data_IF_235950074620
#
_entry.id   IF_235950074620
#
_cell.length_a   1.000
_cell.length_b   1.000
_cell.length_c   1.000
_cell.angle_alpha   90.00
_cell.angle_beta   90.00
_cell.angle_gamma   90.00
#
_symmetry.space_group_name_H-M   'P 1'
#
loop_
_entity.id
_entity.type
_entity.pdbx_description
1 polymer ?
#
# COMPACT_ATOMS: atom_id res chain seq x y z
N UNK A 1 -14.05 19.05 58.34
CA UNK A 1 -13.44 19.53 57.30
C UNK A 1 -13.48 18.99 55.73
N UNK A 2 -13.91 19.09 55.42
CA UNK A 2 -14.52 18.78 54.20
C UNK A 2 -13.49 18.63 52.82
N UNK A 3 -12.89 17.59 52.48
CA UNK A 3 -11.78 17.24 51.37
C UNK A 3 -12.58 16.96 49.89
N UNK A 4 -13.23 18.03 49.31
CA UNK A 4 -14.36 18.07 48.33
C UNK A 4 -13.38 17.30 47.04
N UNK A 5 -13.41 16.33 46.48
CA UNK A 5 -12.72 15.11 45.27
C UNK A 5 -12.79 16.43 44.06
N UNK A 6 -12.04 17.12 44.14
CA UNK A 6 -11.81 17.29 42.37
C UNK A 6 -11.75 15.56 41.48
N UNK A 7 -12.70 15.36 40.93
CA UNK A 7 -12.94 14.55 40.35
C UNK A 7 -12.11 15.30 38.84
N UNK A 8 -11.40 14.58 38.62
CA UNK A 8 -10.70 16.04 37.34
C UNK A 8 -11.14 14.59 36.18
N UNK A 9 -11.69 15.88 35.63
CA UNK A 9 -12.71 15.73 34.11
C UNK A 9 -11.29 15.02 33.41
N UNK A 10 -11.61 13.65 33.48
CA UNK A 10 -10.78 12.82 32.06
C UNK A 10 -10.53 13.68 30.86
N UNK A 11 -8.95 14.26 30.65
CA UNK A 11 -8.51 14.93 29.50
C UNK A 11 -9.29 14.46 28.17
N UNK A 12 -9.92 15.56 27.84
CA UNK A 12 -9.73 14.84 26.23
C UNK A 12 -8.72 14.80 25.50
N UNK A 13 -8.34 13.70 24.80
CA UNK A 13 -7.09 13.77 24.66
C UNK A 13 -6.38 14.95 23.41
N UNK A 14 -5.43 15.14 23.40
CA UNK A 14 -4.89 16.28 22.69
C UNK A 14 -4.67 15.70 21.78
N UNK A 15 -5.14 16.73 20.58
CA UNK A 15 -4.96 16.46 18.97
C UNK A 15 -3.97 15.98 18.75
N UNK A 16 -2.75 16.18 19.71
CA UNK A 16 -1.51 15.46 18.78
C UNK A 16 -1.15 13.79 19.42
N UNK A 17 -1.81 13.33 20.47
CA UNK A 17 -1.85 12.15 21.34
C UNK A 17 -3.26 11.50 20.31
N UNK A 18 -4.09 11.76 19.99
CA UNK A 18 -4.86 11.32 18.83
C UNK A 18 -4.34 10.98 17.87
N UNK A 19 -3.57 11.31 17.39
CA UNK A 19 -2.79 11.39 15.96
C UNK A 19 -1.76 10.30 16.29
N UNK A 20 -0.86 10.92 17.10
CA UNK A 20 0.34 9.72 17.55
C UNK A 20 -0.09 8.23 17.97
N UNK A 21 -1.43 7.99 18.48
CA UNK A 21 -1.96 7.15 19.20
C UNK A 21 -2.04 6.15 17.96
N UNK A 22 -2.79 6.70 16.71
CA UNK A 22 -3.74 5.94 15.56
C UNK A 22 -2.47 5.72 14.96
N UNK A 23 -1.31 6.55 14.83
CA UNK A 23 0.19 6.31 13.61
C UNK A 23 1.32 5.05 14.30
N UNK A 24 0.97 5.09 15.36
CA UNK A 24 2.01 3.80 16.25
C UNK A 24 1.01 1.93 16.06
N UNK A 25 2.36 1.28 14.77
CA UNK A 25 2.18 -0.04 15.03
C UNK A 25 2.44 -0.65 16.21
N UNK A 26 1.90 -1.99 15.79
CA UNK A 26 1.67 -3.06 17.00
C UNK A 26 2.80 -4.10 16.61
N UNK A 27 4.17 -3.82 17.27
CA UNK A 27 5.71 -4.10 16.62
C UNK A 27 6.10 -5.23 17.72
N UNK A 28 7.44 -5.66 17.28
CA UNK A 28 8.51 -7.01 17.73
C UNK A 28 8.35 -5.56 18.50
N UNK A 29 9.05 -4.63 19.19
CA UNK A 29 10.02 -4.02 19.79
C UNK A 29 8.88 -3.64 20.99
N UNK A 30 7.58 -3.50 20.83
CA UNK A 30 6.38 -3.01 22.13
C UNK A 30 7.19 -1.25 22.41
N UNK A 31 7.77 -0.51 21.59
CA UNK A 31 8.12 1.16 21.69
C UNK A 31 7.80 1.09 20.29
N UNK A 32 7.52 2.90 19.96
CA UNK A 32 6.93 3.44 18.81
C UNK A 32 8.51 3.43 18.09
N UNK A 33 8.59 3.11 16.58
CA UNK A 33 9.67 3.36 15.88
C UNK A 33 10.27 4.67 15.84
N UNK A 34 11.88 4.68 16.39
CA UNK A 34 12.45 5.98 16.54
C UNK A 34 13.04 6.11 14.81
N UNK A 35 13.37 5.34 14.11
CA UNK A 35 14.18 5.75 13.03
C UNK A 35 13.00 5.34 11.65
N UNK A 36 13.22 5.99 10.07
CA UNK A 36 12.11 5.80 9.90
C UNK A 36 12.00 4.83 8.55
N UNK A 37 13.07 3.62 8.70
CA UNK A 37 12.97 2.11 8.37
C UNK A 37 13.87 1.76 9.35
N UNK A 38 13.44 0.41 10.08
CA UNK A 38 14.15 -0.39 11.01
C UNK A 38 13.68 -1.49 10.75
N UNK A 39 14.98 -2.52 9.97
CA UNK A 39 14.48 -3.74 9.43
C UNK A 39 14.84 -4.78 10.47
N UNK A 40 15.00 -4.25 12.04
CA UNK A 40 15.29 -5.46 13.23
C UNK A 40 13.66 -5.14 13.63
N UNK A 41 12.72 -4.29 13.58
CA UNK A 41 11.36 -3.95 14.10
C UNK A 41 10.51 -4.90 12.93
N UNK A 42 9.56 -5.60 13.04
CA UNK A 42 8.26 -6.65 12.68
C UNK A 42 7.40 -6.04 12.81
N UNK A 43 6.21 -5.19 11.98
CA UNK A 43 5.07 -4.66 11.96
C UNK A 43 4.08 -6.01 12.09
N UNK A 44 3.37 -6.24 12.98
CA UNK A 44 2.70 -7.50 13.05
C UNK A 44 1.34 -7.31 12.53
N UNK A 45 0.95 -6.15 12.57
CA UNK A 45 -0.18 -5.59 11.81
C UNK A 45 -0.31 -5.40 10.77
N UNK A 46 0.80 -4.84 9.96
CA UNK A 46 0.66 -4.74 9.05
C UNK A 46 1.04 -6.18 7.88
N UNK A 47 2.28 -7.00 9.11
CA UNK A 47 2.20 -8.62 8.22
C UNK A 47 0.82 -8.72 8.23
N UNK A 48 0.26 -9.15 9.09
CA UNK A 48 -1.13 -9.67 9.73
C UNK A 48 -2.29 -9.06 8.63
N UNK A 49 -2.45 -7.89 8.11
CA UNK A 49 -3.64 -7.38 7.54
C UNK A 49 -3.12 -7.50 6.18
N UNK A 50 -2.01 -7.48 5.77
CA UNK A 50 -1.47 -7.86 4.30
C UNK A 50 -1.29 -8.99 3.47
N UNK A 51 -1.47 -10.02 4.53
CA UNK A 51 -1.30 -11.84 4.64
C UNK A 51 -2.93 -11.73 4.25
N UNK A 52 -3.83 -11.31 5.27
CA UNK A 52 -5.15 -11.61 5.34
C UNK A 52 -5.99 -11.36 4.27
N UNK A 53 -5.58 -10.27 4.01
CA UNK A 53 -6.12 -9.73 2.68
C UNK A 53 -5.59 -10.09 1.17
N UNK A 54 -4.38 -10.38 1.16
CA UNK A 54 -4.34 -10.90 -0.24
C UNK A 54 -4.96 -12.35 0.01
N UNK A 55 -4.65 -12.98 1.00
CA UNK A 55 -5.61 -14.66 1.09
C UNK A 55 -7.16 -14.70 0.75
N UNK A 56 -7.72 -13.71 1.24
CA UNK A 56 -8.94 -13.25 0.95
C UNK A 56 -9.74 -12.60 -0.65
N UNK A 57 -8.37 -12.00 -1.24
CA UNK A 57 -8.57 -11.83 -2.68
C UNK A 57 -8.42 -13.01 -3.02
N UNK A 58 -7.11 -13.56 -3.01
CA UNK A 58 -7.13 -14.79 -4.26
C UNK A 58 -7.91 -15.58 -3.68
N UNK A 59 -8.76 -15.71 -2.44
CA UNK A 59 -9.59 -16.99 -2.50
C UNK A 59 -11.06 -16.06 -3.08
N UNK A 60 -11.44 -14.71 -3.02
CA UNK A 60 -12.77 -14.74 -3.68
C UNK A 60 -12.84 -14.73 -4.77
N UNK A 61 -11.07 -14.26 -5.78
CA UNK A 61 -11.08 -14.77 -6.95
C UNK A 61 -11.28 -16.01 -7.75
N UNK A 62 -10.74 -16.68 -6.79
CA UNK A 62 -10.63 -18.48 -6.96
C UNK A 62 -12.41 -19.09 -6.77
N UNK A 63 -12.73 -18.55 -5.80
CA UNK A 63 -14.52 -18.62 -6.12
C UNK A 63 -15.28 -18.00 -7.25
N UNK A 64 -14.72 -17.21 -7.62
CA UNK A 64 -15.55 -16.81 -8.76
C UNK A 64 -15.17 -17.48 -9.80
N UNK A 65 -13.69 -17.47 -10.30
CA UNK A 65 -13.55 -18.37 -11.15
C UNK A 65 -13.67 -19.75 -11.14
N UNK A 66 -14.06 -20.44 -10.36
CA UNK A 66 -14.45 -22.02 -9.88
C UNK A 66 -15.84 -22.13 -10.60
N UNK A 67 -16.89 -20.77 -10.12
CA UNK A 67 -18.18 -21.27 -10.67
C UNK A 67 -17.85 -20.12 -12.18
N UNK A 68 -17.49 -20.11 -12.78
CA UNK A 68 -17.17 -19.33 -14.17
C UNK A 68 -17.93 -20.35 -15.23
N UNK A 69 -18.74 -20.01 -16.01
CA UNK A 69 -19.59 -20.28 -16.84
C UNK A 69 -19.40 -19.79 -17.96
N UNK A 70 -19.13 -20.58 -19.55
CA UNK A 70 -18.93 -19.95 -20.92
C UNK A 70 -20.54 -19.31 -21.46
N UNK A 71 -21.43 -19.03 -20.48
CA UNK A 71 -22.58 -18.90 -21.38
C UNK A 71 -22.76 -16.84 -20.41
N UNK A 72 -23.51 -16.52 -20.42
CA UNK A 72 -24.02 -15.13 -19.84
C UNK A 72 -23.19 -14.96 -18.44
N UNK A 73 -21.71 -14.19 -18.56
CA UNK A 73 -21.75 -14.12 -16.97
C UNK A 73 -22.54 -13.25 -16.23
N UNK A 74 -22.11 -14.28 -15.22
CA UNK A 74 -22.32 -13.32 -13.52
C UNK A 74 -22.26 -12.15 -12.76
N UNK A 75 -22.63 -11.22 -12.20
CA UNK A 75 -21.98 -10.14 -12.12
C UNK A 75 -21.03 -10.16 -11.54
N UNK A 76 -20.34 -11.07 -10.64
CA UNK A 76 -19.12 -11.04 -10.19
C UNK A 76 -17.87 -11.52 -11.23
N UNK A 77 -18.67 -12.49 -11.92
CA UNK A 77 -17.65 -13.31 -13.22
C UNK A 77 -17.28 -12.07 -13.99
N UNK A 78 -18.64 -11.39 -14.42
CA UNK A 78 -18.33 -10.26 -15.20
C UNK A 78 -17.28 -9.06 -15.08
N UNK A 79 -17.34 -8.48 -13.34
CA UNK A 79 -16.19 -8.34 -12.86
C UNK A 79 -14.92 -8.19 -13.08
N UNK A 80 -14.69 -10.17 -12.82
CA UNK A 80 -13.41 -10.33 -12.99
C UNK A 80 -12.92 -10.23 -14.11
N UNK A 81 -13.96 -10.93 -14.96
CA UNK A 81 -13.59 -10.56 -16.49
C UNK A 81 -12.97 -9.84 -17.21
N UNK A 82 -13.91 -8.75 -16.89
CA UNK A 82 -13.31 -7.35 -17.66
C UNK A 82 -11.87 -6.69 -17.09
N UNK A 83 -11.75 -6.86 -15.84
CA UNK A 83 -10.37 -6.86 -15.03
C UNK A 83 -9.25 -7.38 -15.34
N UNK A 84 -9.46 -9.00 -15.56
CA UNK A 84 -8.69 -9.47 -16.24
C UNK A 84 -8.33 -8.97 -17.66
N UNK A 85 -9.18 -8.84 -18.57
CA UNK A 85 -9.05 -8.47 -19.86
C UNK A 85 -8.19 -7.03 -19.77
N UNK A 86 -8.92 -5.91 -19.14
CA UNK A 86 -8.18 -4.82 -18.66
C UNK A 86 -6.89 -4.88 -18.97
N UNK A 87 -5.99 -6.11 -17.51
CA UNK A 87 -4.87 -6.09 -17.47
C UNK A 87 -4.07 -6.59 -18.21
N UNK A 88 -4.77 -7.88 -18.73
CA UNK A 88 -4.07 -8.62 -19.68
C UNK A 88 -4.26 -7.65 -21.25
N UNK A 89 -4.79 -6.95 -21.47
CA UNK A 89 -4.38 -6.14 -22.33
C UNK A 89 -3.15 -5.26 -22.01
N UNK A 90 -2.93 -4.47 -20.45
CA UNK A 90 -2.16 -4.29 -20.26
C UNK A 90 -0.48 -4.90 -20.60
N UNK A 91 -0.82 -5.99 -20.03
CA UNK A 91 0.60 -6.94 -20.06
C UNK A 91 0.84 -7.27 -21.63
N UNK A 92 -0.17 -7.32 -22.70
CA UNK A 92 0.30 -7.52 -24.32
C UNK A 92 1.02 -6.73 -24.96
N UNK A 93 0.60 -5.39 -24.40
CA UNK A 93 1.30 -4.23 -24.65
C UNK A 93 2.81 -4.16 -24.45
N UNK A 94 3.00 -4.51 -23.21
CA UNK A 94 4.63 -4.39 -22.36
C UNK A 94 5.30 -5.81 -22.82
N UNK A 95 5.05 -6.74 -22.43
CA UNK A 95 5.69 -8.10 -22.32
C UNK A 95 5.16 -8.56 -23.63
N UNK A 96 5.48 -8.60 -24.56
CA UNK A 96 5.72 -9.43 -26.12
C UNK A 96 5.93 -10.79 -26.01
N UNK A 97 6.59 -11.58 -25.25
CA UNK A 97 6.85 -12.86 -24.81
C UNK A 97 5.09 -13.58 -24.40
N UNK A 98 4.85 -14.41 -25.39
CA UNK A 98 3.81 -15.09 -25.27
C UNK A 98 3.91 -15.95 -23.93
N UNK A 99 4.98 -16.99 -23.53
CA UNK A 99 4.97 -17.27 -22.68
C UNK A 99 5.52 -16.67 -21.49
N UNK A 100 5.91 -15.82 -21.25
CA UNK A 100 6.30 -14.73 -20.03
C UNK A 100 4.71 -14.36 -19.38
N UNK A 101 3.79 -13.76 -20.53
CA UNK A 101 2.93 -13.10 -20.54
C UNK A 101 1.77 -13.84 -19.79
N UNK A 102 1.77 -15.36 -20.02
CA UNK A 102 1.11 -16.20 -19.43
C UNK A 102 0.94 -16.32 -17.44
N UNK A 103 2.06 -15.76 -17.61
CA UNK A 103 2.34 -15.89 -16.18
C UNK A 103 2.17 -14.71 -15.30
N UNK A 104 2.86 -13.67 -16.09
CA UNK A 104 2.90 -12.08 -15.68
C UNK A 104 1.66 -11.35 -15.34
N UNK A 105 0.56 -11.99 -16.62
CA UNK A 105 -0.70 -11.25 -16.88
C UNK A 105 -1.35 -11.75 -15.29
N UNK A 106 -1.50 -13.03 -14.85
CA UNK A 106 -2.06 -13.06 -13.32
C UNK A 106 -1.37 -12.66 -12.55
N UNK A 107 -0.23 -12.69 -12.31
CA UNK A 107 0.49 -12.00 -11.35
C UNK A 107 0.36 -10.16 -11.26
N UNK A 108 0.16 -9.78 -12.57
CA UNK A 108 -0.30 -8.27 -12.55
C UNK A 108 -1.20 -8.23 -11.92
N UNK A 109 -2.68 -8.79 -12.12
CA UNK A 109 -3.93 -9.41 -11.66
C UNK A 109 -4.02 -9.26 -10.18
N UNK A 110 -2.88 -9.82 -9.58
CA UNK A 110 -2.83 -10.13 -8.19
C UNK A 110 -1.95 -9.12 -7.35
N UNK A 111 -1.80 -8.37 -8.14
CA UNK A 111 -0.78 -7.17 -7.57
C UNK A 111 -1.67 -6.02 -7.65
N UNK A 112 -2.23 -5.83 -8.77
CA UNK A 112 -3.35 -4.78 -8.72
C UNK A 112 -4.62 -4.75 -7.44
N UNK A 113 -5.42 -6.49 -7.78
CA UNK A 113 -6.30 -6.42 -6.65
C UNK A 113 -5.82 -6.46 -5.23
N UNK A 114 -4.58 -6.74 -4.92
CA UNK A 114 -3.68 -7.11 -3.89
C UNK A 114 -3.78 -5.55 -2.98
N UNK A 115 -3.28 -4.92 -3.75
CA UNK A 115 -2.60 -3.16 -3.69
C UNK A 115 -4.15 -2.22 -3.27
N UNK A 116 -5.04 -2.67 -4.24
CA UNK A 116 -6.20 -2.01 -4.35
C UNK A 116 -7.01 -2.48 -2.96
N UNK A 117 -7.03 -3.71 -2.39
CA UNK A 117 -7.61 -4.31 -1.43
C UNK A 117 -6.96 -3.30 0.19
N UNK A 118 -5.68 -3.49 0.27
CA UNK A 118 -5.33 -3.05 1.11
C UNK A 118 -5.57 -1.13 1.30
N UNK A 119 -5.10 -0.59 0.46
CA UNK A 119 -5.43 0.59 0.37
C UNK A 119 -6.99 0.86 0.58
N UNK A 120 -7.80 0.07 -0.08
CA UNK A 120 -9.25 -0.05 0.35
C UNK A 120 -9.48 0.16 1.66
N UNK A 121 -9.04 -0.55 2.91
CA UNK A 121 -8.95 -0.15 4.12
C UNK A 121 -8.77 1.21 4.80
N UNK A 122 -8.18 2.09 4.18
CA UNK A 122 -8.22 3.42 4.17
C UNK A 122 -9.87 4.06 4.60
N UNK A 123 -10.74 3.20 4.16
CA UNK A 123 -12.07 3.73 4.08
C UNK A 123 -13.07 3.17 5.13
N UNK A 124 -12.22 2.45 6.15
CA UNK A 124 -13.27 2.40 7.41
C UNK A 124 -13.02 3.48 8.00
N UNK A 125 -13.85 3.27 8.89
CA UNK A 125 -13.99 4.12 10.38
C UNK A 125 -12.86 3.58 10.96
N UNK A 126 -11.75 5.22 11.48
CA UNK A 126 -10.41 4.91 11.90
C UNK A 126 -10.64 4.18 13.18
N UNK A 127 -11.50 4.36 13.67
CA UNK A 127 -11.63 3.99 15.55
C UNK A 127 -12.54 2.91 15.34
N UNK A 128 -12.59 2.17 13.86
CA UNK A 128 -13.29 0.85 13.95
C UNK A 128 -12.51 -0.07 14.86
N UNK A 129 -11.64 -0.68 13.79
CA UNK A 129 -10.99 -2.00 14.55
C UNK A 129 -9.95 -1.63 15.55
N UNK A 130 -9.45 -0.64 15.79
CA UNK A 130 -8.72 -0.22 16.97
C UNK A 130 -9.74 -0.58 18.43
N UNK A 131 -10.98 0.29 18.40
CA UNK A 131 -11.47 0.46 19.29
C UNK A 131 -12.08 -1.51 20.16
N UNK A 132 -12.19 -1.98 18.37
CA UNK A 132 -12.86 -3.36 18.27
C UNK A 132 -11.50 -4.41 19.21
N UNK A 133 -10.04 -3.62 18.52
CA UNK A 133 -8.52 -4.64 19.07
C UNK A 133 -8.79 -4.15 20.74
N UNK A 134 -8.71 -3.04 21.27
CA UNK A 134 -8.67 -2.77 22.79
C UNK A 134 -9.74 -3.73 23.64
N UNK A 135 -10.84 -3.86 23.09
CA UNK A 135 -11.88 -4.30 23.53
C UNK A 135 -11.43 -6.34 23.87
N UNK A 136 -11.19 -6.69 22.62
CA UNK A 136 -10.96 -7.85 22.74
C UNK A 136 -9.54 -8.36 23.52
N UNK A 137 -8.42 -7.55 23.56
CA UNK A 137 -7.51 -7.53 24.18
C UNK A 137 -7.06 -6.97 25.88
N UNK A 138 -8.04 -6.37 25.86
CA UNK A 138 -8.38 -6.07 27.00
C UNK A 138 -7.48 -4.78 27.98
N UNK A 139 -6.91 -4.13 27.05
CA UNK A 139 -6.13 -3.28 27.03
C UNK A 139 -6.69 -2.40 26.24
N UNK A 140 -6.64 -0.61 27.20
CA UNK A 140 -7.12 0.00 26.37
C UNK A 140 -6.33 0.92 25.63
N UNK A 141 -5.07 0.48 25.90
CA UNK A 141 -4.01 1.69 24.73
C UNK A 141 -3.10 0.46 24.00
N UNK A 142 -3.64 -0.62 23.60
CA UNK A 142 -3.30 -1.38 22.72
C UNK A 142 -3.29 -0.82 21.34
N UNK A 143 -2.19 -0.58 20.57
CA UNK A 143 -1.77 0.28 19.37
C UNK A 143 -2.39 -1.25 18.17
N UNK A 144 -3.62 -0.52 17.17
CA UNK A 144 -3.66 -1.61 16.07
C UNK A 144 -3.49 -0.36 14.67
N UNK A 145 -2.41 -0.55 13.64
CA UNK A 145 -2.74 -0.15 12.43
C UNK A 145 -3.53 -0.94 11.46
N UNK A 146 -4.34 -0.39 11.19
CA UNK A 146 -5.00 -1.60 9.86
C UNK A 146 -5.15 -1.16 8.31
N UNK A 147 -4.46 -0.09 7.91
CA UNK A 147 -3.57 -0.17 6.88
C UNK A 147 -2.06 -0.63 6.28
N UNK A 148 -2.15 -1.51 5.56
CA UNK A 148 -1.00 -1.85 5.52
C UNK A 148 0.40 -1.35 4.86
N UNK A 149 -0.14 -0.32 3.59
CA UNK A 149 0.60 0.37 2.80
C UNK A 149 0.58 2.21 3.05
N UNK A 150 -0.16 2.43 4.38
CA UNK A 150 0.37 3.54 5.42
C UNK A 150 1.60 3.31 5.88
N UNK A 151 2.03 1.67 5.90
CA UNK A 151 3.61 1.71 7.20
C UNK A 151 4.72 1.36 5.59
N UNK A 152 5.61 2.45 6.29
CA UNK A 152 6.86 2.51 5.21
C UNK A 152 7.74 1.28 5.19
N UNK A 153 7.78 0.52 5.79
CA UNK A 153 8.25 -0.72 5.69
C UNK A 153 7.41 -2.02 5.15
N UNK A 154 5.87 -1.95 5.75
CA UNK A 154 5.19 -3.02 4.36
C UNK A 154 5.48 -2.11 2.89
N UNK A 155 4.67 -1.04 2.51
CA UNK A 155 5.48 -0.48 1.22
C UNK A 155 6.82 -1.00 0.76
N UNK A 156 7.61 -0.73 1.38
CA UNK A 156 9.16 -0.72 0.49
C UNK A 156 9.25 -2.36 0.71
N UNK A 157 8.56 -2.90 1.67
CA UNK A 157 8.61 -4.17 1.18
C UNK A 157 8.03 -4.87 -0.12
N UNK A 158 7.15 -4.70 -0.42
CA UNK A 158 6.11 -4.80 -1.34
C UNK A 158 6.89 -4.28 -2.81
N UNK A 159 7.78 -2.99 -2.36
CA UNK A 159 8.77 -2.85 -3.48
C UNK A 159 9.83 -3.13 -3.90
N UNK A 160 10.46 -3.79 -2.97
CA UNK A 160 11.70 -4.99 -3.05
C UNK A 160 11.09 -6.34 -3.50
N UNK A 161 9.85 -6.68 -3.36
CA UNK A 161 9.66 -8.00 -3.73
C UNK A 161 9.08 -7.76 -5.63
N UNK A 162 8.79 -7.12 -5.27
CA UNK A 162 8.92 -6.41 -7.14
C UNK A 162 10.34 -6.22 -7.88
N UNK A 163 10.82 -5.91 -7.14
CA UNK A 163 12.31 -5.85 -7.59
C UNK A 163 13.33 -6.93 -7.65
N UNK A 164 12.84 -8.57 -6.61
CA UNK A 164 13.17 -9.39 -6.59
C UNK A 164 12.65 -10.44 -7.62
N UNK A 165 11.29 -10.10 -7.88
CA UNK A 165 10.91 -10.38 -9.64
C UNK A 165 11.10 -9.70 -10.42
N UNK A 166 11.66 -8.98 -10.73
CA UNK A 166 12.33 -8.35 -11.78
C UNK A 166 13.78 -9.07 -12.33
N UNK A 167 14.63 -9.01 -11.15
CA UNK A 167 16.06 -9.83 -11.04
C UNK A 167 15.29 -11.29 -11.17
N UNK A 168 14.35 -12.39 -10.85
CA UNK A 168 14.03 -13.37 -11.04
C UNK A 168 13.70 -13.51 -12.87
N UNK A 169 13.10 -12.54 -13.33
CA UNK A 169 12.75 -12.60 -14.97
C UNK A 169 14.13 -12.22 -15.79
N UNK A 170 15.05 -11.36 -15.07
CA UNK A 170 15.86 -11.24 -15.79
C UNK A 170 17.01 -12.42 -15.96
N UNK A 171 17.35 -12.98 -15.00
CA UNK A 171 17.79 -14.34 -14.85
C UNK A 171 17.42 -15.38 -15.82
N UNK A 172 16.02 -15.49 -15.53
CA UNK A 172 15.30 -16.83 -16.15
C UNK A 172 15.45 -16.24 -17.67
N UNK A 173 14.97 -15.06 -18.25
CA UNK A 173 15.44 -14.86 -19.80
C UNK A 173 16.49 -14.81 -20.52
N UNK A 174 17.36 -13.98 -20.04
CA UNK A 174 19.40 -13.41 -20.59
C UNK A 174 19.83 -14.73 -19.65
N UNK A 175 19.05 -15.39 -18.94
CA UNK A 175 20.51 -16.19 -17.99
C UNK A 175 21.59 -15.19 -17.07
N UNK A 176 21.85 -16.14 -16.16
CA UNK A 176 22.89 -15.67 -15.55
C UNK A 176 24.28 -15.06 -16.03
N UNK A 177 24.81 -15.34 -16.96
CA UNK A 177 25.89 -14.71 -17.84
C UNK A 177 25.41 -13.75 -18.70
N UNK A 178 24.35 -13.48 -19.38
CA UNK A 178 23.89 -12.58 -20.09
C UNK A 178 23.53 -11.15 -19.23
N UNK A 179 22.82 -11.80 -18.34
CA UNK A 179 21.98 -10.44 -17.18
C UNK A 179 23.58 -9.84 -16.64
N UNK A 180 24.64 -10.55 -16.35
CA UNK A 180 25.71 -9.99 -15.39
C UNK A 180 26.60 -9.39 -16.53
N UNK A 181 26.67 -9.94 -17.59
CA UNK A 181 27.39 -8.93 -18.85
C UNK A 181 26.70 -7.51 -19.10
N UNK A 182 25.35 -7.56 -19.15
CA UNK A 182 24.43 -6.57 -19.10
C UNK A 182 24.69 -5.30 -18.08
N UNK A 183 24.74 -5.99 -17.27
CA UNK A 183 25.13 -4.82 -15.99
C UNK A 183 26.80 -4.34 -15.82
N UNK A 184 27.32 -4.78 -17.00
CA UNK A 184 28.83 -4.15 -17.06
C UNK A 184 29.03 -3.33 -18.08
N UNK A 185 27.94 -3.82 -19.37
CA UNK A 185 28.26 -3.36 -20.71
C UNK A 185 27.34 -1.91 -20.87
N UNK A 186 26.20 -2.19 -20.12
CA UNK A 186 24.74 -0.79 -20.37
C UNK A 186 25.18 0.19 -18.86
N UNK A 187 24.92 1.34 -19.71
CA UNK A 187 24.43 2.05 -20.87
C UNK A 187 25.51 2.40 -21.73
N UNK A 188 26.55 2.73 -21.30
CA UNK A 188 27.98 3.16 -22.12
C UNK A 188 28.80 2.47 -22.74
N UNK A 189 28.20 1.17 -22.91
CA UNK A 189 28.96 0.14 -24.18
C UNK A 189 30.40 -1.29 -23.16
N UNK A 190 30.82 -1.53 -24.13
CA UNK A 190 31.82 -3.04 -23.77
C UNK A 190 32.96 -2.46 -23.94
N UNK A 191 33.19 -1.15 -23.37
CA UNK A 191 34.76 -1.02 -22.89
C UNK A 191 35.17 -1.14 -21.24
N UNK A 192 36.55 -1.78 -20.90
CA UNK A 192 36.62 -2.37 -19.83
C UNK A 192 37.16 -1.30 -18.74
N UNK A 193 37.24 0.51 -18.81
CA UNK A 193 37.30 1.35 -18.41
C UNK A 193 35.63 1.52 -17.80
N UNK A 194 34.42 1.24 -18.71
CA UNK A 194 33.63 1.80 -18.43
C UNK A 194 32.58 0.25 -17.43
N UNK A 195 33.37 -0.30 -17.21
CA UNK A 195 32.59 -1.31 -16.36
C UNK A 195 31.88 -0.94 -15.06
N UNK A 196 32.58 -0.34 -14.60
CA UNK A 196 32.59 0.33 -12.90
C UNK A 196 31.23 1.46 -13.06
N UNK A 197 31.48 2.81 -13.80
CA UNK A 197 30.66 3.63 -14.51
C UNK A 197 29.13 2.62 -14.94
N UNK A 198 28.78 1.78 -15.95
CA UNK A 198 28.25 1.00 -15.80
C UNK A 198 27.43 0.24 -14.75
N UNK A 199 28.16 -0.51 -14.02
CA UNK A 199 27.46 -1.00 -13.00
C UNK A 199 26.94 0.00 -11.84
N UNK A 200 27.39 0.82 -11.42
CA UNK A 200 27.28 1.91 -10.56
C UNK A 200 25.93 2.57 -10.89
N UNK A 201 25.58 3.23 -12.57
CA UNK A 201 24.68 3.30 -12.67
C UNK A 201 23.10 2.48 -12.42
N UNK A 202 23.46 1.30 -13.21
CA UNK A 202 22.48 0.00 -13.08
C UNK A 202 21.98 -0.29 -11.32
N UNK A 203 23.19 -0.05 -10.57
CA UNK A 203 22.91 -0.12 -8.53
C UNK A 203 21.97 1.31 -8.59
N UNK A 204 22.20 2.41 -9.30
CA UNK A 204 21.56 3.67 -8.96
C UNK A 204 19.64 3.65 -9.54
N UNK A 205 19.97 2.85 -10.68
CA UNK A 205 18.71 2.80 -11.39
C UNK A 205 17.60 1.99 -10.61
N UNK A 206 18.13 0.26 -9.63
CA UNK A 206 17.63 -0.32 -9.17
C UNK A 206 17.33 0.26 -7.59
N UNK A 207 17.84 1.04 -7.25
CA UNK A 207 17.72 1.44 -5.79
C UNK A 207 16.21 2.83 -6.23
N UNK A 208 16.87 3.77 -7.36
CA UNK A 208 15.97 4.64 -7.41
C UNK A 208 14.26 3.88 -8.11
N UNK A 209 14.46 3.22 -8.54
CA UNK A 209 13.00 2.17 -8.90
C UNK A 209 12.33 1.97 -7.88
N UNK A 210 13.25 1.04 -6.74
CA UNK A 210 12.75 0.52 -5.60
C UNK A 210 12.15 1.71 -4.50
N UNK A 211 13.09 2.60 -4.50
CA UNK A 211 12.91 3.90 -3.73
C UNK A 211 11.66 4.79 -4.14
N UNK A 212 11.45 4.82 -5.22
CA UNK A 212 10.25 5.67 -6.01
C UNK A 212 8.72 4.90 -5.72
N UNK A 213 9.50 3.47 -6.31
CA UNK A 213 7.81 2.88 -6.18
C UNK A 213 7.27 2.74 -4.66
N UNK A 214 7.98 2.09 -3.07
CA UNK A 214 7.42 2.03 -1.85
C UNK A 214 7.05 3.80 -1.69
N UNK A 215 7.94 4.35 -1.73
CA UNK A 215 8.00 5.89 -1.05
C UNK A 215 6.26 6.52 -1.80
N UNK A 216 6.11 6.28 -3.50
CA UNK A 216 4.24 6.67 -3.87
C UNK A 216 3.64 5.98 -3.40
N UNK A 217 3.73 4.20 -2.88
CA UNK A 217 2.49 3.88 -2.35
C UNK A 217 2.76 4.25 -0.59
N UNK A 218 3.74 4.26 0.19
CA UNK A 218 3.64 4.73 1.78
C UNK A 218 2.92 6.25 1.57
N UNK A 219 3.81 6.72 0.74
CA UNK A 219 3.21 9.05 -0.01
C UNK A 219 1.78 8.79 0.44
N UNK A 220 1.29 8.12 -0.15
CA UNK A 220 -0.16 8.74 -1.05
C UNK A 220 -1.21 8.05 0.24
N UNK A 221 -1.01 6.52 0.87
CA UNK A 221 -1.46 6.56 1.92
C UNK A 221 -1.69 6.99 3.30
N UNK A 222 -0.38 7.27 3.46
CA UNK A 222 -0.16 7.82 4.66
C UNK A 222 -0.60 9.43 4.66
N UNK A 223 -0.25 10.08 3.56
CA UNK A 223 -0.81 11.42 3.95
C UNK A 223 -2.57 11.65 3.64
N UNK A 224 -3.11 10.30 2.87
CA UNK A 224 -4.61 10.01 3.31
C UNK A 224 -5.10 9.48 4.23
N UNK A 225 -4.44 8.97 5.26
CA UNK A 225 -4.84 8.35 6.44
C UNK A 225 -4.74 10.17 7.84
N UNK A 226 -3.50 10.23 7.68
CA UNK A 226 -3.16 11.93 8.28
C UNK A 226 -4.65 12.75 8.46
N UNK A 227 -4.97 13.39 6.43
CA UNK A 227 -5.98 13.82 6.35
C UNK A 227 -7.23 13.18 7.09
N UNK A 228 -7.69 12.08 7.02
CA UNK A 228 -8.69 11.93 7.78
C UNK A 228 -8.84 12.35 9.15
N UNK A 229 -7.62 11.69 9.66
CA UNK A 229 -7.44 12.34 10.99
C UNK A 229 -7.85 13.81 11.54
N UNK A 230 -7.29 14.33 10.72
CA UNK A 230 -7.27 15.90 10.78
C UNK A 230 -8.75 16.64 10.92
N UNK A 231 -9.81 15.92 9.50
CA UNK A 231 -11.21 15.51 9.49
C UNK A 231 -11.41 15.74 10.71
N UNK A 232 -10.93 14.20 11.25
CA UNK A 232 -11.94 13.89 12.37
C UNK A 232 -11.99 14.46 13.34
N UNK A 233 -11.08 15.15 13.82
CA UNK A 233 -10.24 16.26 14.56
C UNK A 233 -11.28 17.33 14.74
N UNK A 234 -11.57 17.66 13.38
CA UNK A 234 -12.58 18.92 13.50
C UNK A 234 -13.80 18.55 13.59
N UNK A 235 -14.27 17.88 13.22
CA UNK A 235 -15.86 17.00 13.69
C UNK A 235 -15.62 17.18 15.54
N UNK A 236 -14.57 16.43 15.91
CA UNK A 236 -14.20 16.16 17.49
C UNK A 236 -14.35 17.85 18.18
N UNK A 237 -13.89 18.82 17.41
CA UNK A 237 -13.87 20.13 18.33
C UNK A 237 -15.55 20.61 18.04
N UNK A 238 -16.20 20.16 17.96
CA UNK A 238 -17.80 20.62 17.71
C UNK A 238 -18.27 21.02 18.96
N UNK A 239 -18.53 20.23 19.67
CA UNK A 239 -18.80 20.49 21.49
C UNK A 239 -18.74 21.48 22.06
N UNK A 240 -17.03 22.04 21.68
CA UNK A 240 -16.23 22.69 22.86
C UNK A 240 -16.61 24.21 21.98
N UNK A 241 -17.19 24.43 21.12
CA UNK A 241 -17.84 25.67 20.18
C UNK A 241 -18.98 26.66 20.90
N UNK A 242 -19.36 27.42 20.48
CA UNK A 242 -20.40 28.69 20.51
C UNK A 242 -21.33 27.68 19.23
N UNK A 243 -22.85 27.83 19.31
CA UNK A 243 -23.02 26.98 18.32
C UNK A 243 -23.60 27.68 17.03
N UNK A 244 -23.40 28.94 16.61
CA UNK A 244 -22.50 29.26 15.42
C UNK A 244 -21.39 28.99 14.94
N UNK A 245 -20.42 29.08 15.57
CA UNK A 245 -19.06 28.72 15.56
C UNK A 245 -18.96 27.10 14.94
N UNK A 246 -19.64 26.34 16.26
CA UNK A 246 -19.74 24.59 16.27
C UNK A 246 -20.28 24.36 15.10
N UNK A 247 -21.58 25.08 14.36
CA UNK A 247 -22.63 24.29 13.29
C UNK A 247 -21.85 24.86 11.95
N UNK A 248 -20.77 25.52 12.09
CA UNK A 248 -20.11 26.25 11.21
C UNK A 248 -19.16 24.98 10.40
N UNK A 249 -18.38 24.53 11.45
CA UNK A 249 -17.24 22.94 11.87
C UNK A 249 -17.63 22.27 11.27
N UNK A 250 -19.16 22.16 11.88
CA UNK A 250 -19.68 20.63 11.52
C UNK A 250 -19.79 20.77 9.97
N UNK A 251 -20.36 21.36 9.16
CA UNK A 251 -21.00 21.74 7.92
C UNK A 251 -19.33 21.73 7.31
N UNK A 252 -18.52 22.33 7.66
CA UNK A 252 -17.09 21.97 6.73
C UNK A 252 -16.89 20.42 7.13
N UNK A 253 -16.69 19.73 8.35
CA UNK A 253 -16.39 18.29 8.47
C UNK A 253 -17.12 18.07 7.67
N UNK A 254 -18.24 17.93 7.43
CA UNK A 254 -19.30 17.24 6.37
C UNK A 254 -18.78 17.52 5.04
N UNK A 255 -18.64 18.71 4.54
CA UNK A 255 -18.48 18.80 3.02
C UNK A 255 -16.74 18.39 2.85
N UNK A 256 -15.98 18.81 3.81
CA UNK A 256 -14.38 18.98 3.54
C UNK A 256 -14.33 17.03 3.58
N UNK A 257 -14.76 16.78 4.49
CA UNK A 257 -14.85 15.01 4.63
C UNK A 257 -15.12 14.22 3.51
N UNK A 258 -16.37 14.54 3.07
CA UNK A 258 -17.07 13.82 1.58
C UNK A 258 -16.10 14.22 0.60
N UNK A 259 -15.44 15.51 0.29
CA UNK A 259 -14.49 15.75 -1.34
C UNK A 259 -13.38 14.84 -0.72
N UNK A 260 -13.23 15.13 0.41
CA UNK A 260 -12.02 14.10 0.39
C UNK A 260 -11.71 12.58 0.65
N UNK A 261 -12.53 12.14 1.18
CA UNK A 261 -13.60 10.85 0.58
C UNK A 261 -13.21 10.39 -0.85
N UNK A 262 -14.16 11.54 -1.56
CA UNK A 262 -14.40 10.89 -2.87
C UNK A 262 -12.61 11.18 -3.68
N UNK A 263 -12.35 12.17 -3.35
CA UNK A 263 -10.66 12.07 -3.83
C UNK A 263 -10.10 10.98 -3.63
N UNK A 264 -10.00 10.76 -2.59
CA UNK A 264 -9.40 9.42 -1.97
C UNK A 264 -9.77 8.06 -2.95
N UNK A 265 -10.65 7.87 -2.75
CA UNK A 265 -11.34 6.86 -3.61
C UNK A 265 -10.32 6.67 -5.32
N UNK A 266 -10.22 7.94 -5.80
CA UNK A 266 -9.83 8.09 -7.15
C UNK A 266 -8.05 8.05 -6.43
N UNK A 267 -7.85 8.11 -5.43
CA UNK A 267 -6.48 7.99 -5.57
C UNK A 267 -5.88 6.86 -5.36
N UNK A 268 -6.65 6.16 -4.73
CA UNK A 268 -6.71 4.22 -4.49
C UNK A 268 -7.15 3.47 -5.41
N UNK A 269 -7.86 3.71 -6.32
CA UNK A 269 -7.70 3.44 -7.71
C UNK A 269 -6.68 3.64 -8.54
N UNK A 270 -5.97 4.84 -8.53
CA UNK A 270 -5.37 5.26 -9.50
C UNK A 270 -3.82 4.44 -8.85
N UNK A 271 -3.25 4.63 -6.96
CA UNK A 271 -2.57 3.55 -6.99
C UNK A 271 -2.32 2.25 -7.08
N UNK A 272 -3.34 2.10 -7.05
CA UNK A 272 -3.16 0.28 -7.45
C UNK A 272 -2.71 -0.10 -8.79
N UNK A 273 -3.34 1.08 -10.15
CA UNK A 273 -3.45 0.82 -11.24
C UNK A 273 -1.79 1.10 -11.66
N UNK A 274 -1.19 2.18 -11.09
CA UNK A 274 0.02 2.57 -11.45
C UNK A 274 0.91 1.65 -10.66
N UNK A 275 1.09 0.99 -9.37
CA UNK A 275 1.67 0.04 -8.84
C UNK A 275 1.88 -0.69 -10.01
N UNK A 276 1.08 -1.69 -10.07
CA UNK A 276 0.47 -2.75 -11.20
C UNK A 276 1.45 -2.09 -12.33
N UNK A 277 1.11 -1.08 -13.12
CA UNK A 277 1.68 -0.85 -14.31
C UNK A 277 3.42 -1.13 -14.28
N UNK A 278 3.92 0.02 -13.30
CA UNK A 278 5.06 -0.10 -13.12
C UNK A 278 5.50 -1.41 -12.99
N UNK A 279 5.09 -2.70 -12.27
CA UNK A 279 5.48 -3.84 -11.95
C UNK A 279 5.78 -4.26 -13.46
N UNK A 280 4.61 -4.17 -14.15
CA UNK A 280 5.13 -4.92 -15.50
C UNK A 280 5.59 -4.22 -16.66
N UNK A 281 5.80 -2.85 -16.32
CA UNK A 281 7.50 -2.35 -16.90
C UNK A 281 8.36 -3.03 -16.96
N UNK A 282 8.83 -2.90 -15.69
CA UNK A 282 10.01 -3.63 -14.58
C UNK A 282 10.06 -4.97 -15.43
N UNK A 283 9.17 -5.48 -14.96
CA UNK A 283 9.14 -7.20 -15.39
C UNK A 283 9.05 -7.18 -17.18
N UNK A 284 8.53 -6.03 -18.25
CA UNK A 284 8.66 -6.28 -19.90
C UNK A 284 10.39 -5.69 -19.93
N UNK A 285 10.87 -4.93 -18.86
CA UNK A 285 12.35 -4.61 -19.60
C UNK A 285 13.63 -5.75 -19.28
N UNK A 286 13.27 -6.93 -18.79
CA UNK A 286 13.49 -8.36 -18.69
C UNK A 286 14.01 -8.77 -20.23
N UNK A 287 13.03 -8.30 -20.79
CA UNK A 287 12.36 -9.04 -22.58
C UNK A 287 12.94 -8.28 -23.43
N UNK A 288 13.73 -7.00 -23.17
CA UNK A 288 14.00 -6.07 -24.04
C UNK A 288 15.37 -6.75 -24.00
N UNK A 289 15.81 -6.68 -25.42
CA UNK A 289 17.80 -7.25 -25.59
C UNK A 289 18.22 -5.71 -26.34
N UNK A 290 19.03 -5.18 -25.58
CA UNK A 290 19.68 -4.51 -26.02
C UNK A 290 21.35 -5.14 -26.81
#
# INVERSE_FOLDING_TARGET
MSTTGHETMADAPNAGEYIQHHLVNFNSSGHPQTTMLDFSIINYDTVFFATVIGGLCVFLMWLVARKATAGIPGRAQAALEILAELIGEQAKIIVHNEKSRRFVAPLALTVFVWVFAMNSMDFLPVDLLPVLWQKLSGNPHAYLRVVPTADINGAFGLSIDVLLLCFFYNIRIKGIGGWTHELFTTPFGNHPLLYIPNFAMQMIEFMTKTISHGMRLFGNMYAGELLFLLIALMGMAFPSMSLFGGSALWLGHLVIGTLWALFHIFIVVLQAFVFMMLTLVYIGQAHDSH
#
